data_IF_493966152622
#
_entry.id   IF_493966152622
#
_cell.length_a   1.000
_cell.length_b   1.000
_cell.length_c   1.000
_cell.angle_alpha   90.00
_cell.angle_beta   90.00
_cell.angle_gamma   90.00
#
_symmetry.space_group_name_H-M   'P 1'
#
loop_
_entity.id
_entity.type
_entity.pdbx_description
1 polymer ?
#
# COMPACT_ATOMS: atom_id res chain seq x y z
N UNK A 1 7.23 38.85 -10.48
CA UNK A 1 7.17 37.46 -9.48
C UNK A 1 8.41 37.23 -9.44
N UNK A 2 9.04 36.84 -8.20
CA UNK A 2 9.95 35.87 -7.52
C UNK A 2 9.50 34.29 -7.91
N UNK A 3 10.98 34.47 -8.27
CA UNK A 3 11.44 32.72 -9.25
C UNK A 3 10.94 32.13 -7.42
N UNK A 4 9.61 31.77 -7.01
CA UNK A 4 10.12 30.92 -5.49
C UNK A 4 11.48 29.42 -5.83
N UNK A 5 12.50 29.93 -5.60
CA UNK A 5 13.53 28.99 -5.44
C UNK A 5 13.29 27.74 -4.73
N UNK A 6 13.42 26.91 -5.18
CA UNK A 6 12.46 24.95 -4.81
C UNK A 6 13.69 25.29 -3.80
N UNK A 7 13.18 24.91 -2.49
CA UNK A 7 13.56 24.58 -1.19
C UNK A 7 13.86 22.77 -0.75
N UNK A 8 14.94 22.33 -1.62
CA UNK A 8 15.21 21.24 -1.58
C UNK A 8 15.41 20.75 -0.06
N UNK A 9 15.68 21.46 1.20
CA UNK A 9 15.59 21.01 2.50
C UNK A 9 14.74 20.97 2.88
N UNK A 10 13.35 21.36 2.46
CA UNK A 10 12.35 21.62 2.98
C UNK A 10 11.83 19.92 2.73
N UNK A 11 12.42 19.53 1.39
CA UNK A 11 11.51 18.40 0.93
C UNK A 11 11.96 16.97 1.70
N UNK A 12 13.14 17.17 1.82
CA UNK A 12 13.98 15.53 2.62
C UNK A 12 13.24 14.83 3.63
N UNK A 13 12.16 15.84 4.75
CA UNK A 13 11.95 15.41 5.91
C UNK A 13 10.88 14.96 5.57
N UNK A 14 9.80 15.53 4.14
CA UNK A 14 8.55 14.93 3.45
C UNK A 14 8.79 13.38 2.79
N UNK A 15 10.17 13.40 2.40
CA UNK A 15 10.81 11.57 1.41
C UNK A 15 10.90 10.95 2.66
N UNK A 16 11.31 11.19 3.92
CA UNK A 16 11.80 10.64 4.88
C UNK A 16 9.80 9.57 5.49
N UNK A 17 9.15 10.71 5.21
CA UNK A 17 7.68 10.50 5.77
C UNK A 17 7.36 9.64 4.79
N UNK A 18 7.60 9.93 3.50
CA UNK A 18 7.62 8.87 2.23
C UNK A 18 8.29 7.21 2.42
N UNK A 19 9.17 7.24 2.88
CA UNK A 19 10.08 6.25 3.14
C UNK A 19 8.93 5.23 4.58
N UNK A 20 8.75 6.15 5.65
CA UNK A 20 8.31 5.23 6.69
C UNK A 20 6.95 5.24 6.45
N UNK A 21 5.99 5.56 5.48
CA UNK A 21 4.96 5.13 4.82
C UNK A 21 5.19 4.00 3.81
N UNK A 22 5.44 3.40 3.48
CA UNK A 22 6.08 2.25 3.20
C UNK A 22 6.32 1.08 3.88
N UNK A 23 6.74 1.56 5.08
CA UNK A 23 6.30 0.66 6.58
C UNK A 23 5.41 -0.36 6.27
N UNK A 24 4.06 0.08 5.79
CA UNK A 24 3.04 -0.55 6.13
C UNK A 24 3.39 -1.88 5.11
N UNK A 25 4.27 -1.81 4.49
CA UNK A 25 4.23 -2.99 3.28
C UNK A 25 4.66 -4.41 4.32
N UNK A 26 5.52 -3.82 5.45
CA UNK A 26 6.17 -5.08 6.32
C UNK A 26 4.90 -6.32 6.70
N UNK A 27 4.11 -5.94 6.76
CA UNK A 27 2.81 -6.25 7.24
C UNK A 27 2.63 -7.86 6.78
N UNK A 28 3.36 -7.84 4.79
CA UNK A 28 3.01 -9.00 4.60
C UNK A 28 3.76 -10.44 5.02
N UNK A 29 5.12 -9.64 5.11
CA UNK A 29 6.09 -10.70 5.62
C UNK A 29 5.80 -10.80 6.84
N UNK A 30 5.68 -10.02 7.69
CA UNK A 30 5.65 -10.01 9.50
C UNK A 30 4.50 -11.19 9.43
N UNK A 31 3.51 -11.09 8.82
CA UNK A 31 2.10 -11.72 8.99
C UNK A 31 2.44 -13.27 8.65
N UNK A 32 3.43 -13.64 7.92
CA UNK A 32 4.22 -14.74 7.73
C UNK A 32 4.79 -15.43 9.14
N UNK A 33 5.63 -14.53 9.28
CA UNK A 33 6.75 -14.97 10.49
C UNK A 33 5.72 -14.75 12.01
N UNK A 34 4.68 -14.23 11.78
CA UNK A 34 4.34 -14.50 13.16
C UNK A 34 3.08 -15.51 13.06
N UNK A 35 2.88 -16.19 11.73
CA UNK A 35 1.99 -17.14 11.38
C UNK A 35 2.52 -18.47 11.85
N UNK A 36 4.00 -18.88 11.61
CA UNK A 36 4.96 -19.61 12.02
C UNK A 36 5.37 -19.68 13.55
N UNK A 37 5.70 -18.66 14.02
CA UNK A 37 6.17 -18.45 15.41
C UNK A 37 4.97 -18.92 16.23
N UNK A 38 3.86 -18.48 15.83
CA UNK A 38 2.22 -18.79 16.88
C UNK A 38 1.49 -19.86 16.68
N UNK A 39 2.15 -20.61 15.52
CA UNK A 39 1.30 -21.94 15.05
C UNK A 39 -0.31 -21.65 14.45
N UNK A 40 -0.46 -20.46 14.10
CA UNK A 40 -1.77 -19.67 13.38
C UNK A 40 -2.23 -21.08 12.37
N UNK A 41 -3.41 -20.64 11.99
CA UNK A 41 -4.33 -20.72 10.84
C UNK A 41 -3.95 -19.64 9.75
N UNK A 42 -3.82 -19.88 8.49
CA UNK A 42 -4.26 -19.03 7.31
C UNK A 42 -5.05 -17.73 7.48
N UNK A 43 -6.76 -18.30 8.12
CA UNK A 43 -7.54 -17.45 8.60
C UNK A 43 -7.02 -16.21 9.73
N UNK A 44 -6.54 -16.81 10.98
CA UNK A 44 -6.34 -15.97 12.09
C UNK A 44 -5.15 -15.14 12.08
N UNK A 45 -4.15 -15.48 11.12
CA UNK A 45 -3.00 -14.81 10.61
C UNK A 45 -3.21 -13.55 9.82
N UNK A 46 -4.38 -14.19 8.74
CA UNK A 46 -4.76 -13.03 7.18
C UNK A 46 -5.59 -11.53 8.59
N UNK A 47 -5.92 -11.54 10.17
CA UNK A 47 -6.37 -10.90 10.57
C UNK A 47 -5.43 -10.03 10.75
N UNK A 48 -4.42 -10.05 10.57
CA UNK A 48 -3.16 -9.34 11.20
C UNK A 48 -3.00 -8.03 9.74
N UNK A 49 -3.24 -8.71 8.37
CA UNK A 49 -3.37 -7.28 7.21
C UNK A 49 -4.54 -6.79 7.12
N UNK A 50 -5.19 -7.49 7.55
CA UNK A 50 -6.72 -7.00 7.10
C UNK A 50 -7.32 -5.98 8.68
N UNK A 51 -6.80 -5.95 9.68
CA UNK A 51 -6.61 -5.16 10.59
C UNK A 51 -5.38 -3.59 10.41
N UNK A 52 -4.17 -3.79 9.73
CA UNK A 52 -3.78 -2.43 8.94
C UNK A 52 -4.50 -1.80 7.96
N UNK A 53 -5.21 -2.45 7.23
CA UNK A 53 -6.33 -1.72 6.64
C UNK A 53 -7.81 -1.74 6.41
N UNK A 54 -8.16 -1.70 7.76
CA UNK A 54 -9.17 -1.81 8.38
C UNK A 54 -9.21 -0.29 8.70
N UNK A 55 -8.54 0.40 9.39
CA UNK A 55 -8.30 1.69 9.72
C UNK A 55 -8.31 2.83 8.45
N UNK A 56 -8.05 2.59 7.35
CA UNK A 56 -8.27 3.66 6.11
C UNK A 56 -9.93 3.86 5.71
N UNK A 57 -11.07 2.63 6.04
CA UNK A 57 -12.41 2.98 6.40
C UNK A 57 -12.52 4.10 7.20
N UNK A 58 -12.01 4.40 8.65
CA UNK A 58 -12.66 5.26 9.50
C UNK A 58 -11.21 6.15 9.77
N UNK A 59 -10.16 6.40 8.99
CA UNK A 59 -9.86 7.48 9.66
C UNK A 59 -9.67 8.29 8.41
N UNK A 60 -9.37 7.40 7.10
CA UNK A 60 -9.52 8.80 5.81
C UNK A 60 -10.23 10.40 5.67
N UNK A 61 -11.41 10.13 6.07
CA UNK A 61 -12.14 11.47 6.09
C UNK A 61 -12.04 12.28 7.27
N UNK A 62 -11.86 11.65 8.23
CA UNK A 62 -11.59 12.15 9.70
C UNK A 62 -10.08 13.04 9.85
N UNK A 63 -9.11 12.55 8.96
CA UNK A 63 -7.85 13.03 8.85
C UNK A 63 -8.01 14.09 8.00
N UNK A 64 -8.98 14.03 6.94
CA UNK A 64 -9.09 15.41 6.69
C UNK A 64 -9.68 16.13 7.01
N UNK A 65 -10.35 16.26 8.24
CA UNK A 65 -11.03 17.57 9.33
C UNK A 65 -10.08 17.63 10.26
N UNK A 66 -8.95 16.83 10.44
CA UNK A 66 -7.92 17.03 11.34
C UNK A 66 -6.53 18.25 11.48
N UNK A 67 -6.86 17.86 9.72
CA UNK A 67 -5.63 18.59 9.03
C UNK A 67 -6.22 19.97 8.72
N UNK A 68 -7.52 20.35 8.91
CA UNK A 68 -7.69 21.70 9.40
C UNK A 68 -7.53 22.05 10.43
N UNK A 69 -8.07 21.69 11.48
CA UNK A 69 -7.80 22.19 12.70
C UNK A 69 -5.80 21.93 13.05
N UNK A 70 -5.52 21.19 12.66
CA UNK A 70 -4.09 21.22 13.49
C UNK A 70 -3.03 22.14 12.39
N UNK A 71 -3.03 21.61 11.14
CA UNK A 71 -2.10 21.81 10.11
C UNK A 71 -1.83 20.50 9.33
N UNK A 72 -1.84 20.21 7.94
CA UNK A 72 -0.87 19.15 7.73
C UNK A 72 -0.11 18.74 7.89
N UNK A 73 1.02 19.57 8.35
CA UNK A 73 2.46 18.92 9.04
C UNK A 73 2.55 18.23 10.39
N UNK A 74 1.74 18.37 11.16
CA UNK A 74 1.58 18.19 12.27
C UNK A 74 0.52 16.77 12.15
N UNK A 75 -0.40 17.08 11.40
CA UNK A 75 -0.75 15.30 10.72
C UNK A 75 0.00 14.20 10.38
N UNK A 76 0.74 14.81 9.42
CA UNK A 76 2.03 14.02 9.34
C UNK A 76 3.30 13.47 10.29
N UNK A 77 3.56 14.79 10.88
CA UNK A 77 3.85 14.03 12.11
C UNK A 77 3.39 13.16 13.59
N UNK A 78 2.37 13.59 13.87
CA UNK A 78 0.89 12.77 14.37
C UNK A 78 0.73 11.30 13.54
N UNK A 79 1.28 11.04 12.09
CA UNK A 79 1.20 9.41 11.93
C UNK A 79 2.21 9.05 12.01
N UNK A 80 3.70 9.59 12.19
CA UNK A 80 4.79 8.97 11.98
C UNK A 80 5.07 8.39 13.67
N UNK A 81 4.04 9.05 14.45
CA UNK A 81 4.59 9.31 15.95
C UNK A 81 3.43 7.45 15.97
N UNK A 82 2.29 7.83 15.61
CA UNK A 82 1.47 6.54 15.96
C UNK A 82 2.11 5.13 15.25
N UNK A 83 3.21 5.33 13.93
CA UNK A 83 3.74 5.05 13.46
C UNK A 83 5.10 3.72 14.48
N UNK A 84 5.89 4.70 14.99
CA UNK A 84 6.88 5.01 15.77
C UNK A 84 6.02 4.13 17.00
N UNK A 85 5.11 4.14 17.73
CA UNK A 85 4.23 3.60 18.58
C UNK A 85 4.13 2.06 18.72
N UNK A 86 3.56 1.79 17.07
CA UNK A 86 3.04 0.54 16.72
C UNK A 86 4.42 -0.14 16.76
N UNK A 87 5.64 0.38 15.91
CA UNK A 87 6.77 -0.23 15.61
C UNK A 87 7.55 -0.52 17.42
N UNK A 88 7.31 0.24 18.10
CA UNK A 88 7.64 -0.46 19.25
C UNK A 88 6.89 -1.26 20.51
N UNK A 89 5.37 -1.35 20.14
CA UNK A 89 4.57 -3.03 21.09
C UNK A 89 5.62 -3.68 20.43
N UNK A 90 6.06 -4.57 19.69
CA UNK A 90 6.14 -6.26 19.59
C UNK A 90 8.02 -6.25 20.04
N UNK A 91 8.54 -4.89 20.87
CA UNK A 91 9.24 -5.17 21.34
C UNK A 91 9.27 -4.72 22.82
N UNK A 92 8.51 -4.44 23.52
CA UNK A 92 8.45 -4.08 24.72
C UNK A 92 6.95 -5.05 25.49
N UNK A 93 5.73 -5.34 24.83
CA UNK A 93 5.03 -6.11 25.04
C UNK A 93 5.43 -7.71 25.01
N UNK A 94 4.55 -8.73 25.88
CA UNK A 94 5.28 -10.58 25.78
C UNK A 94 4.68 -10.54 23.75
N UNK A 95 5.45 -11.28 23.43
CA UNK A 95 4.86 -12.00 21.66
C UNK A 95 3.99 -12.95 21.82
N UNK A 96 3.15 -12.50 21.46
CA UNK A 96 1.73 -12.86 21.32
C UNK A 96 0.96 -12.52 20.55
N UNK A 97 -0.59 -13.03 20.14
CA UNK A 97 -1.04 -12.34 18.81
C UNK A 97 -1.90 -11.21 19.48
N UNK A 98 -2.19 -10.70 20.36
CA UNK A 98 -2.66 -9.46 20.86
C UNK A 98 -2.10 -8.27 20.63
N UNK A 99 -1.25 -8.21 21.06
CA UNK A 99 -0.08 -7.38 21.05
C UNK A 99 0.38 -7.07 19.81
N UNK A 100 0.50 -7.83 18.54
CA UNK A 100 0.84 -8.24 17.67
C UNK A 100 0.08 -7.59 16.58
N UNK A 101 -1.44 -7.71 16.77
CA UNK A 101 -2.70 -7.46 16.54
C UNK A 101 -2.83 -6.16 16.81
N UNK A 102 -2.72 -5.27 17.82
CA UNK A 102 -2.90 -3.88 18.39
C UNK A 102 -1.98 -3.25 17.93
N UNK A 103 0.10 -3.43 17.58
CA UNK A 103 0.51 -3.07 16.61
C UNK A 103 0.47 -2.50 15.26
N UNK A 104 -0.40 -3.92 14.66
CA UNK A 104 -0.88 -3.63 13.12
C UNK A 104 -1.70 -2.92 13.00
N UNK A 105 -2.65 -2.49 13.84
CA UNK A 105 -4.19 -1.90 13.92
C UNK A 105 -3.31 -0.52 14.12
N UNK A 106 -2.65 -0.08 14.73
CA UNK A 106 -1.79 1.22 15.12
C UNK A 106 -0.95 1.47 14.10
N UNK A 107 0.14 0.67 13.17
CA UNK A 107 0.15 0.81 12.00
C UNK A 107 -0.54 1.27 10.91
N UNK A 108 -1.66 0.74 10.76
CA UNK A 108 -2.74 0.79 10.01
C UNK A 108 -3.50 2.30 10.06
N UNK A 109 -3.24 2.57 11.33
CA UNK A 109 -4.22 4.01 11.72
C UNK A 109 -3.07 5.38 11.85
N UNK A 110 -2.00 5.13 11.94
CA UNK A 110 -0.40 5.84 11.40
C UNK A 110 -0.57 5.63 9.75
N UNK A 111 -0.81 4.95 9.28
CA UNK A 111 -0.55 5.04 7.53
C UNK A 111 -1.81 5.48 6.76
N UNK A 112 -2.74 5.45 7.91
CA UNK A 112 -4.00 6.17 6.55
C UNK A 112 -4.02 7.33 6.99
N UNK A 113 -3.68 7.77 8.49
CA UNK A 113 -3.49 9.52 8.75
C UNK A 113 -2.12 9.71 7.25
N UNK A 114 -1.01 9.24 7.29
CA UNK A 114 -0.12 9.58 6.48
C UNK A 114 -0.32 9.56 5.29
N UNK A 115 -1.39 8.92 4.77
CA UNK A 115 -1.72 8.78 3.57
C UNK A 115 -2.83 9.81 3.19
N UNK A 116 -3.39 10.33 3.89
CA UNK A 116 -4.25 11.29 3.59
C UNK A 116 -3.70 12.75 3.92
N UNK A 117 -2.94 12.91 4.39
CA UNK A 117 -2.20 14.04 4.99
C UNK A 117 -0.69 14.70 4.00
N UNK A 118 0.07 13.53 3.43
CA UNK A 118 1.38 14.11 3.47
C UNK A 118 1.57 14.44 1.67
N UNK A 119 0.06 14.15 0.86
CA UNK A 119 0.48 14.39 -0.59
C UNK A 119 -0.49 15.76 -0.48
N UNK A 120 -1.32 16.29 0.03
CA UNK A 120 -1.40 17.37 0.35
C UNK A 120 -0.06 18.58 1.25
N UNK A 121 0.18 17.84 2.37
CA UNK A 121 1.77 18.89 2.91
C UNK A 121 2.63 18.96 1.69
N UNK A 122 2.74 18.04 0.39
CA UNK A 122 3.93 18.07 -0.66
C UNK A 122 3.42 19.48 -1.23
N UNK A 123 2.33 19.27 -1.74
CA UNK A 123 1.57 20.69 -2.58
C UNK A 123 1.62 21.90 -1.62
N UNK A 124 1.99 22.25 -0.51
CA UNK A 124 2.64 23.53 0.43
C UNK A 124 3.99 23.74 -0.34
N UNK A 125 4.82 22.75 -0.52
CA UNK A 125 6.59 22.85 -0.36
C UNK A 125 6.43 23.16 -2.19
N UNK A 126 5.57 22.13 -3.38
CA UNK A 126 5.97 22.59 -4.58
C UNK A 126 4.81 22.75 -5.20
N UNK A 127 4.90 23.77 -6.61
CA UNK A 127 3.63 23.70 -7.00
C UNK A 127 3.71 23.61 -8.55
N UNK A 128 2.33 24.18 -9.11
CA UNK A 128 2.33 23.65 -10.34
C UNK A 128 3.23 22.39 -11.22
N UNK A 129 3.66 21.94 -12.38
CA UNK A 129 4.11 20.80 -12.79
C UNK A 129 5.30 19.61 -12.02
N UNK A 130 6.13 20.48 -11.27
CA UNK A 130 7.10 20.21 -10.50
C UNK A 130 6.13 19.09 -9.49
N UNK A 131 4.87 19.70 -8.82
CA UNK A 131 3.78 18.54 -7.74
C UNK A 131 3.71 17.15 -8.37
N UNK A 132 3.81 16.93 -9.26
CA UNK A 132 3.14 15.48 -9.68
C UNK A 132 4.73 14.95 -9.87
N UNK A 133 5.88 15.57 -10.24
CA UNK A 133 7.09 15.01 -9.98
C UNK A 133 7.52 14.63 -8.64
N UNK A 134 7.55 15.61 -7.64
CA UNK A 134 7.88 15.11 -6.39
C UNK A 134 6.95 13.91 -5.89
N UNK A 135 5.37 14.16 -6.11
CA UNK A 135 4.38 13.35 -5.79
C UNK A 135 4.91 11.90 -6.02
N UNK A 136 5.49 11.75 -7.66
CA UNK A 136 6.00 10.22 -8.16
C UNK A 136 7.31 9.92 -7.53
N UNK A 137 7.82 11.07 -7.23
CA UNK A 137 9.58 10.83 -6.53
C UNK A 137 9.03 10.03 -5.38
N UNK A 138 8.77 10.63 -4.09
CA UNK A 138 7.99 10.84 -2.77
C UNK A 138 7.27 8.78 -2.74
N UNK A 139 6.07 8.74 -3.81
CA UNK A 139 5.97 7.21 -3.86
C UNK A 139 6.91 6.29 -4.41
N UNK A 140 7.96 6.77 -5.40
CA UNK A 140 9.17 6.07 -5.49
C UNK A 140 10.04 5.62 -4.13
N UNK A 141 10.29 6.71 -3.03
CA UNK A 141 10.91 6.74 -2.28
C UNK A 141 10.56 5.36 -0.63
N UNK A 142 9.01 5.73 -1.23
CA UNK A 142 7.93 4.99 -0.68
C UNK A 142 8.03 3.09 -0.87
N UNK A 143 8.50 2.90 -2.43
CA UNK A 143 8.35 1.68 -3.32
C UNK A 143 10.04 0.98 -2.52
N UNK A 144 10.68 1.96 -2.42
CA UNK A 144 12.31 1.77 -1.87
C UNK A 144 12.17 0.92 -0.56
N UNK A 145 11.29 1.10 0.50
CA UNK A 145 11.19 0.87 1.52
C UNK A 145 9.99 -0.18 1.76
N UNK A 146 9.66 -0.48 0.96
CA UNK A 146 8.42 -1.69 0.61
C UNK A 146 9.55 -2.87 0.38
N UNK A 147 10.23 -2.71 -0.76
CA UNK A 147 11.39 -3.67 -1.70
C UNK A 147 12.34 -4.07 0.05
N UNK A 148 13.01 -3.20 0.78
CA UNK A 148 13.57 -3.58 1.47
C UNK A 148 13.00 -4.20 2.82
N UNK A 149 12.08 -4.27 3.06
CA UNK A 149 11.44 -4.70 4.01
C UNK A 149 11.78 -6.38 4.40
N UNK A 150 11.24 -6.86 3.30
CA UNK A 150 11.55 -8.44 3.64
C UNK A 150 13.04 -8.66 3.46
N UNK A 151 14.09 -8.40 2.92
CA UNK A 151 15.08 -8.26 2.60
C UNK A 151 15.84 -7.89 4.05
N UNK A 152 15.46 -7.08 5.09
CA UNK A 152 15.54 -6.72 6.37
C UNK A 152 15.58 -7.59 6.87
N UNK A 153 14.17 -8.14 6.86
CA UNK A 153 13.36 -9.45 8.00
C UNK A 153 14.07 -10.68 7.51
N UNK A 154 14.73 -10.92 6.41
CA UNK A 154 15.14 -12.18 5.61
C UNK A 154 16.58 -12.28 6.53
N UNK A 155 17.15 -11.30 6.47
CA UNK A 155 18.96 -11.00 7.20
C UNK A 155 18.40 -11.00 8.60
N UNK A 156 17.95 -10.38 9.45
CA UNK A 156 18.07 -10.48 10.44
C UNK A 156 17.20 -12.01 10.90
N UNK A 157 16.45 -12.79 10.49
CA UNK A 157 16.53 -13.64 11.06
C UNK A 157 17.37 -14.57 10.63
N UNK A 158 18.24 -14.91 9.67
CA UNK A 158 19.21 -15.43 9.35
C UNK A 158 20.69 -15.22 10.13
N UNK A 159 21.48 -13.75 10.13
CA UNK A 159 21.53 -13.45 11.24
C UNK A 159 21.81 -13.48 12.65
N UNK A 160 20.48 -13.17 12.98
CA UNK A 160 20.39 -12.95 15.06
C UNK A 160 19.39 -13.99 15.50
N UNK A 161 18.82 -14.84 14.42
CA UNK A 161 17.95 -15.92 14.75
C UNK A 161 16.66 -14.88 14.89
N UNK A 162 16.33 -13.71 14.62
CA UNK A 162 15.42 -12.81 15.22
C UNK A 162 14.42 -12.11 14.14
N UNK A 163 13.98 -12.29 13.13
CA UNK A 163 13.57 -11.63 12.09
C UNK A 163 12.26 -10.16 13.05
N UNK A 164 12.05 -10.04 14.16
CA UNK A 164 11.66 -9.14 14.72
C UNK A 164 12.60 -7.71 14.65
N UNK A 165 13.84 -7.95 14.69
CA UNK A 165 14.87 -6.82 14.99
C UNK A 165 14.13 -5.66 13.27
N UNK A 166 13.56 -5.66 12.06
CA UNK A 166 12.72 -5.29 11.66
C UNK A 166 11.90 -4.01 12.57
N UNK A 167 11.10 -4.46 13.52
CA UNK A 167 10.88 -2.97 14.21
C UNK A 167 11.56 -2.19 14.85
N UNK A 168 12.82 -2.40 15.30
CA UNK A 168 13.53 -1.13 15.87
C UNK A 168 14.61 -0.93 14.86
N UNK A 169 14.72 -0.97 13.97
CA UNK A 169 15.17 -0.53 12.59
C UNK A 169 14.33 0.57 12.05
N UNK A 170 13.10 0.05 11.68
CA UNK A 170 12.16 0.91 11.27
C UNK A 170 11.28 1.98 12.12
N UNK A 171 11.59 2.09 13.60
CA UNK A 171 10.94 2.60 14.48
C UNK A 171 11.75 3.45 14.43
N UNK A 172 13.49 3.71 14.62
CA UNK A 172 14.38 4.48 14.39
C UNK A 172 14.33 5.50 13.16
N UNK A 173 14.21 4.86 12.14
CA UNK A 173 13.98 5.87 11.15
C UNK A 173 12.45 6.57 11.09
N UNK A 174 11.17 5.79 11.80
CA UNK A 174 10.29 6.65 12.12
C UNK A 174 10.35 7.85 13.14
N UNK A 175 11.57 7.99 13.62
CA UNK A 175 11.46 9.04 14.59
C UNK A 175 12.39 10.03 14.51
N UNK A 176 13.47 9.51 13.22
CA UNK A 176 14.27 10.74 12.14
C UNK A 176 13.25 11.34 11.50
N UNK A 177 12.30 10.83 11.33
CA UNK A 177 11.06 11.35 10.24
C UNK A 177 10.34 12.10 11.24
N UNK A 178 9.87 12.20 12.23
CA UNK A 178 9.70 13.25 13.39
C UNK A 178 10.23 13.94 13.64
N UNK A 179 11.44 13.77 13.88
CA UNK A 179 12.32 14.94 14.34
C UNK A 179 12.42 15.57 13.32
N UNK A 180 13.16 15.37 12.02
CA UNK A 180 12.95 16.32 10.73
C UNK A 180 12.33 16.78 10.63
N UNK A 181 10.81 16.61 10.41
CA UNK A 181 9.20 17.11 9.70
C UNK A 181 9.35 18.05 10.96
N UNK A 182 9.98 17.71 12.43
CA UNK A 182 9.25 18.59 13.61
C UNK A 182 10.06 19.58 13.67
N UNK A 183 11.91 19.86 13.04
CA UNK A 183 12.38 21.08 13.10
C UNK A 183 12.14 22.06 11.72
N UNK A 184 11.32 21.31 11.25
CA UNK A 184 11.24 21.70 9.45
C UNK A 184 9.91 22.73 9.70
N UNK A 185 9.96 24.14 9.00
CA UNK A 185 8.98 24.80 9.44
C UNK A 185 8.14 24.99 7.69
N UNK A 186 6.79 24.35 7.32
CA UNK A 186 6.42 24.28 5.92
C UNK A 186 4.93 25.68 6.69
N UNK A 187 4.93 26.43 5.31
CA UNK A 187 3.28 27.44 5.70
C UNK A 187 2.89 26.41 4.80
N UNK A 188 1.68 27.19 5.20
CA UNK A 188 0.45 26.09 5.39
C UNK A 188 -0.43 26.61 4.33
N UNK A 189 -1.50 26.80 3.50
CA UNK A 189 -2.39 27.24 2.97
C UNK A 189 -4.06 26.38 3.51
N UNK A 190 -4.83 27.16 4.42
CA UNK A 190 -6.20 26.43 4.40
C UNK A 190 -6.75 25.87 3.34
N UNK A 191 -7.13 24.89 3.42
CA UNK A 191 -7.65 24.37 2.20
C UNK A 191 -9.66 23.90 2.56
N UNK A 192 -10.11 23.97 1.59
CA UNK A 192 -11.72 24.11 1.63
C UNK A 192 -11.89 22.11 2.22
N UNK A 193 -12.59 21.86 3.55
CA UNK A 193 -13.00 20.86 4.21
C UNK A 193 -13.51 19.78 3.30
N UNK A 194 -14.03 18.58 3.41
CA UNK A 194 -14.86 17.80 2.40
C UNK A 194 -15.27 17.29 3.78
N UNK A 195 -16.67 17.06 3.83
CA UNK A 195 -17.39 16.39 4.43
C UNK A 195 -17.85 14.99 4.69
N UNK A 196 -18.25 14.64 5.45
CA UNK A 196 -18.55 12.75 5.24
C UNK A 196 -19.58 12.64 4.70
N UNK A 197 -20.66 13.41 4.59
CA UNK A 197 -22.16 13.56 3.88
C UNK A 197 -21.52 13.47 2.44
N UNK A 198 -20.80 14.52 1.92
CA UNK A 198 -20.38 14.84 0.79
C UNK A 198 -19.60 13.70 -0.20
N UNK A 199 -18.61 13.21 0.62
CA UNK A 199 -18.33 11.95 0.25
C UNK A 199 -19.22 10.78 -0.17
N UNK A 200 -19.67 10.31 0.88
CA UNK A 200 -20.62 9.53 0.38
C UNK A 200 -21.59 9.64 -0.71
N UNK A 201 -22.07 10.67 -0.52
CA UNK A 201 -23.23 10.91 -1.87
C UNK A 201 -22.63 10.72 -3.13
N UNK A 202 -21.67 10.46 -3.67
CA UNK A 202 -20.47 10.20 -4.51
C UNK A 202 -21.03 8.93 -4.88
N UNK A 203 -20.64 7.85 -4.16
CA UNK A 203 -21.15 6.50 -4.09
C UNK A 203 -22.43 6.10 -4.98
N UNK A 204 -23.59 6.82 -5.08
CA UNK A 204 -24.44 7.10 -5.54
C UNK A 204 -24.52 7.06 -7.23
N UNK A 205 -23.02 7.33 -7.75
CA UNK A 205 -22.67 7.49 -8.79
C UNK A 205 -22.69 6.20 -9.57
N UNK A 206 -22.61 5.44 -10.09
CA UNK A 206 -22.24 3.99 -10.46
C UNK A 206 -20.56 4.33 -10.94
N UNK A 207 -20.16 5.09 -11.87
CA UNK A 207 -18.80 5.15 -11.83
C UNK A 207 -18.16 5.33 -10.77
N UNK A 208 -18.17 5.79 -9.45
CA UNK A 208 -17.15 6.36 -9.06
C UNK A 208 -17.53 5.14 -8.06
N UNK A 209 -18.60 4.36 -8.08
CA UNK A 209 -19.31 3.30 -7.24
C UNK A 209 -17.77 2.11 -7.87
N UNK A 210 -18.15 2.18 -9.12
CA UNK A 210 -17.62 1.07 -9.60
C UNK A 210 -15.58 1.35 -9.35
N UNK A 211 -15.44 2.19 -9.66
CA UNK A 211 -13.92 2.77 -8.94
C UNK A 211 -13.63 2.11 -7.68
N UNK A 212 -14.66 2.40 -6.77
CA UNK A 212 -14.32 2.42 -5.43
C UNK A 212 -14.01 1.01 -5.72
N UNK A 213 -14.53 0.19 -6.00
CA UNK A 213 -14.87 -1.58 -5.85
C UNK A 213 -13.34 -1.84 -6.73
N UNK A 214 -13.07 -1.16 -7.92
CA UNK A 214 -11.64 -1.56 -8.65
C UNK A 214 -10.38 -1.04 -7.61
N UNK A 215 -10.37 -0.23 -6.63
CA UNK A 215 -9.38 0.21 -6.04
C UNK A 215 -8.96 -1.23 -4.61
N UNK A 216 -10.79 -1.47 -4.45
CA UNK A 216 -10.51 -2.41 -3.54
C UNK A 216 -10.20 -3.55 -3.97
N UNK A 217 -10.54 -4.21 -5.16
CA UNK A 217 -9.66 -5.75 -5.62
C UNK A 217 -8.32 -5.47 -5.62
N UNK A 218 -7.69 -3.56 -6.18
CA UNK A 218 -6.33 -3.43 -6.70
C UNK A 218 -6.05 -3.68 -5.37
N UNK A 219 -5.40 -3.21 -4.32
CA UNK A 219 -4.99 -3.56 -3.17
C UNK A 219 -5.12 -4.68 -2.27
N UNK A 220 -6.58 -5.54 -2.46
CA UNK A 220 -6.63 -6.63 -2.04
C UNK A 220 -5.37 -7.73 -3.07
N UNK A 221 -5.44 -7.46 -4.23
CA UNK A 221 -4.43 -8.25 -5.14
C UNK A 221 -2.86 -7.97 -4.60
N UNK A 222 -2.67 -6.48 -4.01
CA UNK A 222 -1.53 -6.32 -3.73
C UNK A 222 -1.29 -6.54 -2.42
N UNK A 223 -2.05 -6.61 -1.47
CA UNK A 223 -1.87 -7.03 -0.01
C UNK A 223 -1.75 -8.67 -0.36
N UNK A 224 -2.59 -9.28 -0.82
CA UNK A 224 -3.29 -10.84 -1.45
C UNK A 224 -1.81 -11.06 -1.75
N UNK A 225 -1.03 -10.60 -2.89
CA UNK A 225 -0.02 -11.52 -3.72
C UNK A 225 1.57 -11.24 -2.47
N UNK A 226 1.95 -10.00 -1.80
CA UNK A 226 2.30 -10.34 -0.65
C UNK A 226 2.42 -11.11 0.20
N UNK A 227 1.17 -11.47 0.91
CA UNK A 227 1.34 -12.34 2.34
C UNK A 227 1.15 -13.99 1.50
N UNK A 228 0.85 -13.83 0.56
CA UNK A 228 0.80 -15.47 -0.15
C UNK A 228 1.74 -16.32 -0.92
N UNK A 229 2.57 -14.80 -1.56
CA UNK A 229 4.21 -15.56 -2.71
C UNK A 229 4.36 -16.22 -1.45
N UNK A 230 5.43 -15.96 -0.19
CA UNK A 230 5.75 -16.51 0.37
C UNK A 230 5.82 -17.61 0.84
N UNK A 231 3.98 -17.83 1.37
CA UNK A 231 3.30 -18.99 1.69
C UNK A 231 3.65 -20.31 0.64
N UNK A 232 3.51 -19.59 -0.81
CA UNK A 232 3.52 -20.88 -1.73
C UNK A 232 4.93 -21.40 -2.43
N UNK A 233 6.06 -20.62 -1.45
CA UNK A 233 7.08 -21.43 -1.69
C UNK A 233 7.83 -22.14 -0.91
N UNK A 234 6.72 -21.77 0.41
CA UNK A 234 7.33 -22.88 1.47
C UNK A 234 6.06 -24.10 1.04
N UNK A 235 5.01 -23.72 0.76
CA UNK A 235 4.10 -25.05 0.55
C UNK A 235 5.05 -25.98 -0.40
N UNK A 236 5.07 -25.46 -1.68
CA UNK A 236 5.43 -26.13 -3.07
C UNK A 236 7.32 -26.29 -3.47
N UNK A 237 7.58 -25.71 -2.70
CA UNK A 237 9.03 -25.64 -2.77
C UNK A 237 10.08 -26.21 -1.28
N UNK A 238 9.27 -26.39 -0.53
CA UNK A 238 9.94 -26.27 1.02
C UNK A 238 10.86 -25.05 1.40
N UNK A 239 10.72 -24.18 0.62
CA UNK A 239 11.72 -22.95 1.68
C UNK A 239 11.53 -22.97 3.01
N UNK A 240 12.52 -22.10 3.54
CA UNK A 240 12.32 -21.42 4.65
C UNK A 240 11.66 -20.51 4.73
N UNK A 241 11.40 -19.68 5.83
CA UNK A 241 10.67 -18.45 5.61
C UNK A 241 11.40 -17.77 5.28
N UNK A 242 12.72 -17.45 5.67
CA UNK A 242 13.68 -16.63 5.50
C UNK A 242 13.93 -16.54 4.29
N UNK A 243 13.80 -17.60 3.31
CA UNK A 243 14.35 -17.89 1.91
C UNK A 243 12.93 -17.23 1.09
N UNK A 244 11.80 -17.80 1.34
CA UNK A 244 10.50 -17.57 1.37
C UNK A 244 10.16 -15.67 1.18
N UNK A 245 10.95 -15.09 1.89
CA UNK A 245 10.22 -13.74 2.09
C UNK A 245 10.83 -13.04 1.05
N UNK A 246 11.56 -13.40 0.11
CA UNK A 246 12.01 -12.29 -1.06
C UNK A 246 11.36 -12.70 -2.70
N UNK A 247 10.13 -13.81 -2.21
CA UNK A 247 9.68 -12.83 -3.63
C UNK A 247 8.37 -11.98 -3.11
N UNK A 248 8.52 -11.49 -1.65
CA UNK A 248 7.59 -10.31 -1.50
C UNK A 248 8.39 -9.21 -2.00
N UNK A 249 9.44 -8.86 -2.02
CA UNK A 249 10.85 -8.64 -2.17
C UNK A 249 10.51 -8.24 -4.26
N UNK A 250 10.46 -9.48 -4.88
CA UNK A 250 10.34 -9.69 -6.54
C UNK A 250 8.96 -8.77 -6.27
N UNK A 251 7.94 -9.03 -5.74
CA UNK A 251 6.84 -8.52 -6.31
C UNK A 251 7.20 -6.76 -6.14
N UNK A 252 7.33 -6.29 -5.23
CA UNK A 252 7.54 -5.07 -5.13
C UNK A 252 8.90 -4.24 -5.87
N UNK A 253 9.68 -4.92 -6.47
CA UNK A 253 10.53 -4.89 -7.50
C UNK A 253 9.80 -4.32 -8.79
N UNK A 254 9.11 -5.17 -9.52
CA UNK A 254 8.39 -5.66 -10.59
C UNK A 254 7.51 -4.48 -10.53
N UNK A 255 6.89 -4.16 -9.58
CA UNK A 255 6.08 -3.05 -9.13
C UNK A 255 6.88 -1.94 -9.21
N UNK A 256 7.68 -1.58 -8.38
CA UNK A 256 8.37 -0.13 -8.71
C UNK A 256 8.79 0.30 -10.29
N UNK A 257 9.78 -1.16 -10.83
CA UNK A 257 9.66 -1.06 -12.02
C UNK A 257 8.48 -0.45 -12.91
N UNK A 258 6.99 -1.15 -12.55
CA UNK A 258 6.20 -0.55 -13.54
C UNK A 258 5.40 0.53 -13.33
N UNK A 259 5.65 1.17 -11.99
CA UNK A 259 5.12 2.43 -11.75
C UNK A 259 6.30 3.42 -12.23
N UNK A 260 7.18 3.35 -12.57
CA UNK A 260 8.72 3.75 -13.30
C UNK A 260 8.17 4.14 -14.70
N UNK A 261 8.32 2.59 -15.49
CA UNK A 261 7.97 2.64 -16.66
C UNK A 261 6.43 3.49 -17.19
N UNK A 262 5.36 3.40 -16.37
CA UNK A 262 4.29 3.33 -16.61
C UNK A 262 4.41 4.90 -17.11
N UNK A 263 5.01 6.03 -16.01
CA UNK A 263 4.73 7.36 -16.00
C UNK A 263 5.33 8.14 -17.30
N UNK A 264 6.13 7.14 -17.99
CA UNK A 264 6.63 7.34 -19.60
C UNK A 264 5.96 6.81 -20.69
N UNK A 265 5.44 5.69 -20.08
CA UNK A 265 4.42 4.89 -21.26
C UNK A 265 3.21 5.82 -21.21
N UNK A 266 2.29 6.27 -19.94
CA UNK A 266 1.34 6.95 -20.14
C UNK A 266 1.15 8.23 -20.81
N UNK A 267 2.38 8.87 -20.75
CA UNK A 267 2.42 9.70 -21.67
C UNK A 267 2.11 9.73 -23.53
N UNK A 268 2.63 8.22 -23.92
CA UNK A 268 2.63 7.51 -25.26
C UNK A 268 1.23 6.75 -25.53
N UNK A 269 0.87 6.39 -24.29
CA UNK A 269 -0.12 5.43 -24.49
C UNK A 269 -1.50 5.39 -23.57
N UNK A 270 -2.09 5.56 -24.08
CA UNK A 270 -3.83 5.60 -23.56
C UNK A 270 -4.01 4.95 -21.86
N UNK A 271 -4.52 5.68 -21.14
CA UNK A 271 -4.64 5.13 -20.07
C UNK A 271 -5.16 3.50 -20.23
N UNK A 272 -6.66 3.61 -21.08
CA UNK A 272 -7.61 2.16 -20.90
C UNK A 272 -6.56 1.30 -21.35
N UNK A 273 -5.37 1.59 -22.65
CA UNK A 273 -4.81 0.13 -23.15
C UNK A 273 -3.60 -0.23 -22.27
N UNK A 274 -3.10 0.84 -21.28
CA UNK A 274 -1.84 0.56 -20.32
C UNK A 274 -2.63 -0.39 -19.25
N UNK A 275 -4.16 0.43 -18.50
CA UNK A 275 -4.89 -0.19 -17.55
C UNK A 275 -5.04 -2.02 -18.04
N UNK A 276 -5.53 -2.22 -19.61
CA UNK A 276 -5.93 -3.60 -20.27
C UNK A 276 -4.38 -4.43 -20.17
N UNK A 277 -3.35 -4.38 -20.43
CA UNK A 277 -2.05 -4.51 -20.72
C UNK A 277 -1.74 -4.97 -18.86
N UNK A 278 -2.01 -4.09 -17.90
CA UNK A 278 -2.00 -4.29 -16.49
C UNK A 278 -2.49 -5.56 -16.14
N UNK A 279 -3.95 -5.69 -16.44
CA UNK A 279 -4.96 -6.39 -15.67
C UNK A 279 -3.95 -7.82 -16.62
N UNK A 280 -3.96 -7.50 -17.52
CA UNK A 280 -3.72 -9.49 -18.27
C UNK A 280 -2.78 -9.59 -18.25
N UNK A 281 -1.40 -8.85 -17.64
CA UNK A 281 -0.27 -9.30 -16.63
C UNK A 281 -0.73 -9.82 -15.62
N UNK A 282 -1.39 -9.60 -14.21
CA UNK A 282 -1.72 -9.83 -13.39
C UNK A 282 -2.62 -11.25 -13.50
N UNK A 283 -3.63 -11.22 -14.67
CA UNK A 283 -4.14 -12.45 -15.22
C UNK A 283 -3.21 -13.66 -15.64
N UNK A 284 -2.25 -13.32 -16.39
CA UNK A 284 -1.49 -14.27 -16.66
C UNK A 284 -0.33 -15.24 -15.91
N UNK A 285 -0.41 -14.20 -14.86
CA UNK A 285 0.51 -14.23 -13.49
C UNK A 285 0.16 -15.26 -12.75
N UNK A 286 -1.57 -14.87 -11.66
CA UNK A 286 -2.30 -15.84 -11.44
C UNK A 286 -2.68 -17.04 -11.75
N UNK A 287 -2.98 -17.30 -13.19
CA UNK A 287 -2.74 -18.06 -13.94
C UNK A 287 -1.58 -19.39 -13.94
N UNK A 288 -0.51 -18.62 -14.24
CA UNK A 288 0.79 -19.44 -14.37
C UNK A 288 0.86 -19.86 -12.82
N UNK A 289 0.92 -19.12 -11.59
CA UNK A 289 1.01 -19.48 -10.11
C UNK A 289 0.62 -20.51 -9.90
N UNK A 290 -1.21 -20.80 -10.27
CA UNK A 290 -1.72 -22.22 -10.18
C UNK A 290 -0.67 -23.28 -10.36
N UNK A 291 0.06 -23.60 -11.41
CA UNK A 291 0.48 -24.56 -12.27
C UNK A 291 2.35 -24.11 -11.70
N UNK A 292 2.53 -22.99 -11.06
CA UNK A 292 3.96 -23.32 -10.62
C UNK A 292 4.94 -24.44 -10.10
N UNK A 293 5.72 -24.99 -10.24
CA UNK A 293 6.45 -25.96 -9.02
C UNK A 293 8.05 -25.63 -9.47
N UNK A 294 8.18 -24.30 -9.90
CA UNK A 294 9.74 -24.32 -10.16
C UNK A 294 9.84 -22.77 -8.95
N UNK A 295 10.71 -22.17 -8.36
CA UNK A 295 11.44 -21.33 -7.78
C UNK A 295 11.06 -19.95 -9.09
N UNK A 296 11.92 -19.74 -10.44
CA UNK A 296 11.95 -18.97 -11.32
C UNK A 296 10.64 -18.77 -11.79
N UNK A 297 9.57 -19.86 -11.84
CA UNK A 297 8.62 -19.88 -12.50
C UNK A 297 7.52 -19.38 -11.33
N UNK A 298 7.57 -19.23 -10.07
CA UNK A 298 7.03 -18.56 -9.06
C UNK A 298 7.32 -17.02 -9.11
N UNK A 299 8.66 -16.71 -9.51
CA UNK A 299 9.16 -15.51 -9.40
C UNK A 299 9.06 -14.85 -10.64
N UNK A 300 8.20 -14.94 -11.72
CA UNK A 300 8.07 -14.45 -13.15
C UNK A 300 6.74 -14.17 -12.42
N UNK A 301 6.15 -15.19 -12.25
CA UNK A 301 4.63 -14.90 -11.76
C UNK A 301 4.46 -14.01 -11.01
N UNK A 302 4.54 -14.04 -9.51
CA UNK A 302 5.10 -12.78 -8.74
C UNK A 302 5.16 -11.27 -9.47
N UNK A 303 6.14 -11.32 -10.31
CA UNK A 303 6.98 -10.34 -11.42
C UNK A 303 5.94 -9.83 -12.05
N UNK A 304 4.53 -10.50 -12.60
CA UNK A 304 3.64 -9.92 -13.72
C UNK A 304 2.61 -9.73 -12.76
N UNK A 305 2.35 -10.20 -11.85
CA UNK A 305 1.47 -9.70 -11.11
C UNK A 305 1.48 -7.90 -10.05
N UNK A 306 2.85 -7.88 -9.94
CA UNK A 306 3.62 -6.69 -9.25
C UNK A 306 3.64 -5.61 -10.60
N UNK A 307 4.10 -6.08 -11.54
CA UNK A 307 4.14 -5.00 -12.73
C UNK A 307 2.64 -4.71 -13.11
N UNK A 308 1.69 -5.90 -13.00
CA UNK A 308 0.60 -5.49 -13.78
C UNK A 308 0.13 -4.48 -12.93
N UNK A 309 -0.16 -4.63 -11.40
CA UNK A 309 -0.88 -4.33 -10.47
C UNK A 309 -0.11 -2.26 -10.18
N UNK A 310 0.89 -1.92 -10.85
CA UNK A 310 2.01 -0.70 -10.59
C UNK A 310 0.79 0.33 -10.68
N UNK A 311 0.16 0.39 -11.91
CA UNK A 311 -0.57 1.48 -12.00
C UNK A 311 -2.13 1.33 -12.08
N UNK A 312 -2.55 0.72 -11.61
CA UNK A 312 -4.02 0.23 -11.22
C UNK A 312 -4.56 1.54 -10.32
N UNK A 313 -3.79 1.48 -9.25
CA UNK A 313 -4.43 2.49 -8.65
C UNK A 313 -4.53 3.95 -9.07
N UNK A 314 -3.69 4.76 -9.62
CA UNK A 314 -3.45 6.25 -10.26
C UNK A 314 -4.08 6.41 -11.25
N UNK A 315 -4.33 5.03 -12.22
CA UNK A 315 -5.45 4.86 -13.16
C UNK A 315 -6.72 5.51 -13.16
N UNK A 316 -7.36 4.53 -11.87
CA UNK A 316 -8.43 4.87 -11.31
C UNK A 316 -9.21 6.26 -10.83
N UNK A 317 -8.04 6.19 -10.00
CA UNK A 317 -7.71 7.35 -9.21
C UNK A 317 -8.36 8.49 -10.45
N UNK A 318 -7.57 9.08 -10.88
CA UNK A 318 -7.29 9.75 -12.35
C UNK A 318 -8.66 9.97 -12.66
N UNK A 319 -8.89 8.59 -13.43
CA UNK A 319 -10.17 8.72 -14.06
C UNK A 319 -11.71 9.20 -13.23
N UNK A 320 -11.48 8.87 -11.79
CA UNK A 320 -12.59 9.21 -11.20
C UNK A 320 -12.51 10.56 -10.48
N UNK A 321 -11.12 11.38 -10.93
CA UNK A 321 -11.40 13.42 -10.57
C UNK A 321 -11.49 13.58 -11.78
N UNK A 322 -11.40 13.24 -12.87
CA UNK A 322 -11.57 13.93 -14.45
C UNK A 322 -13.42 13.80 -14.19
N UNK A 323 -13.83 12.91 -13.92
CA UNK A 323 -15.10 12.56 -14.08
C UNK A 323 -16.16 13.97 -13.32
N UNK A 324 -15.53 14.12 -12.12
CA UNK A 324 -15.88 15.43 -11.07
C UNK A 324 -14.64 16.28 -10.85
N UNK A 325 -14.70 17.30 -11.72
CA UNK A 325 -13.24 18.17 -11.43
C UNK A 325 -13.45 19.26 -10.85
N UNK A 326 -14.63 19.47 -9.94
CA UNK A 326 -15.33 20.34 -8.62
C UNK A 326 -15.17 19.65 -7.48
N UNK A 327 -14.97 17.93 -7.59
CA UNK A 327 -15.12 17.40 -6.18
C UNK A 327 -13.84 16.75 -6.24
N UNK A 328 -12.93 17.24 -6.22
CA UNK A 328 -11.89 16.03 -6.85
C UNK A 328 -11.16 16.16 -5.30
N UNK A 329 -10.91 16.60 -4.31
CA UNK A 329 -11.00 16.05 -2.87
C UNK A 329 -11.95 15.20 -2.50
N UNK A 330 -13.40 15.58 -2.47
CA UNK A 330 -14.26 14.35 -2.04
C UNK A 330 -13.88 12.66 -3.02
N UNK A 331 -13.58 12.95 -4.25
CA UNK A 331 -13.47 11.29 -4.73
C UNK A 331 -12.08 11.14 -4.77
N UNK A 332 -11.05 11.91 -4.07
CA UNK A 332 -9.82 11.20 -3.57
C UNK A 332 -9.83 10.73 -2.22
N UNK A 333 -10.65 11.04 -1.35
CA UNK A 333 -10.68 10.59 0.22
C UNK A 333 -12.07 9.51 -0.29
N UNK A 334 -12.85 9.12 -0.96
CA UNK A 334 -13.34 7.95 -0.94
C UNK A 334 -12.56 7.26 -1.53
N UNK A 335 -11.64 7.16 -2.90
CA UNK A 335 -10.94 6.30 -2.87
C UNK A 335 -9.84 5.78 -2.36
N UNK A 336 -9.03 6.47 -1.58
CA UNK A 336 -8.53 6.31 -0.29
C UNK A 336 -9.15 5.24 0.45
N UNK A 337 -10.65 5.26 0.55
CA UNK A 337 -11.24 4.77 1.80
C UNK A 337 -11.44 2.92 1.22
N UNK A 338 -11.61 3.21 -0.09
CA UNK A 338 -11.07 1.48 -1.47
C UNK A 338 -10.20 0.53 -0.38
N UNK A 339 -8.89 1.32 -0.02
CA UNK A 339 -7.90 0.25 0.43
C UNK A 339 -8.45 -0.10 1.34
N UNK A 340 -9.66 -0.48 1.87
CA UNK A 340 -10.49 -1.32 2.95
C UNK A 340 -10.51 -2.71 2.05
N UNK A 341 -10.31 -2.62 0.49
CA UNK A 341 -9.93 -4.10 0.07
C UNK A 341 -8.55 -4.84 0.32
N UNK A 342 -8.16 -4.30 1.41
CA UNK A 342 -6.70 -5.01 1.98
C UNK A 342 -7.16 -5.39 3.35
N UNK A 343 -8.26 -5.09 4.02
CA UNK A 343 -9.22 -6.06 4.66
C UNK A 343 -10.11 -7.15 4.35
N UNK A 344 -10.53 -7.00 3.41
CA UNK A 344 -11.79 -7.81 2.67
C UNK A 344 -11.01 -8.99 2.37
N UNK A 345 -10.12 -8.82 1.45
CA UNK A 345 -9.18 -9.94 0.72
C UNK A 345 -8.38 -10.64 1.51
N UNK A 346 -7.50 -10.40 2.53
CA UNK A 346 -7.08 -11.48 2.98
C UNK A 346 -7.63 -12.04 4.26
N UNK A 347 -9.13 -12.03 4.67
CA UNK A 347 -9.67 -12.82 5.65
C UNK A 347 -10.61 -13.75 4.43
N UNK A 348 -10.76 -13.08 3.25
CA UNK A 348 -11.56 -14.14 2.65
C UNK A 348 -10.29 -15.48 1.86
N UNK A 349 -9.47 -15.01 1.57
CA UNK A 349 -7.70 -15.29 1.24
C UNK A 349 -7.66 -16.88 2.59
N UNK A 350 -7.20 -16.03 3.56
CA UNK A 350 -7.07 -17.30 4.79
C UNK A 350 -8.24 -18.25 4.94
N UNK A 351 -9.90 -17.46 4.91
CA UNK A 351 -11.15 -18.64 4.66
C UNK A 351 -10.73 -19.77 3.66
N UNK A 352 -10.55 -19.18 2.25
CA UNK A 352 -9.97 -20.50 1.52
C UNK A 352 -8.95 -21.07 1.22
N UNK A 353 -7.96 -20.30 1.73
CA UNK A 353 -6.47 -21.36 1.84
C UNK A 353 -7.07 -22.66 2.75
N UNK A 354 -7.15 -21.85 3.74
CA UNK A 354 -7.79 -23.07 4.94
C UNK A 354 -9.07 -24.16 4.81
N UNK A 355 -9.73 -23.57 3.63
CA UNK A 355 -11.01 -24.76 3.28
C UNK A 355 -10.57 -25.51 2.22
N UNK A 356 -9.38 -25.30 1.33
CA UNK A 356 -9.04 -25.85 0.21
C UNK A 356 -7.35 -26.82 1.54
N UNK A 357 -7.03 -26.64 1.61
CA UNK A 357 -6.01 -26.59 2.15
C UNK A 357 -5.25 -26.52 1.67
N UNK A 358 -4.27 -25.20 0.95
CA UNK A 358 -3.55 -25.27 0.08
C UNK A 358 -4.06 -23.43 -0.77
N UNK A 359 -2.25 -22.77 -0.83
CA UNK A 359 -2.94 -21.70 -1.18
C UNK A 359 -2.99 -20.94 -2.52
N UNK A 360 -3.58 -22.30 -2.83
CA UNK A 360 -4.34 -21.96 -4.53
C UNK A 360 -5.55 -21.17 -4.56
N UNK A 361 -6.48 -21.21 -2.63
CA UNK A 361 -7.56 -20.85 -2.58
C UNK A 361 -7.30 -19.88 -2.37
N UNK A 362 -5.79 -18.78 -1.70
CA UNK A 362 -5.59 -17.34 -2.16
C UNK A 362 -5.70 -17.07 -3.23
N UNK A 363 -4.95 -17.46 -4.22
CA UNK A 363 -5.11 -16.86 -5.90
C UNK A 363 -6.33 -16.82 -6.54
N UNK A 364 -7.25 -17.94 -6.19
CA UNK A 364 -8.66 -17.87 -6.34
C UNK A 364 -9.34 -16.90 -6.23
N UNK A 365 -9.34 -16.40 -5.04
CA UNK A 365 -9.57 -15.07 -4.21
C UNK A 365 -9.04 -13.77 -5.27
N UNK A 366 -8.23 -13.55 -5.21
CA UNK A 366 -7.48 -12.46 -5.97
C UNK A 366 -7.67 -12.70 -7.32
N UNK A 367 -8.31 -14.04 -7.79
CA UNK A 367 -8.52 -14.05 -9.43
C UNK A 367 -9.63 -13.20 -9.38
N UNK A 368 -10.43 -13.66 -8.42
CA UNK A 368 -11.86 -12.62 -8.63
C UNK A 368 -11.81 -11.19 -8.98
N UNK A 369 -10.55 -10.56 -8.05
CA UNK A 369 -10.68 -9.39 -8.31
C UNK A 369 -9.34 -8.85 -9.31
N UNK A 370 -9.10 -9.86 -10.24
CA UNK A 370 -8.50 -9.54 -11.15
C UNK A 370 -9.65 -9.61 -12.54
N UNK A 371 -10.47 -10.94 -12.66
CA UNK A 371 -11.52 -10.49 -13.59
C UNK A 371 -12.39 -9.33 -13.33
N UNK A 372 -12.69 -9.02 -11.85
CA UNK A 372 -13.52 -7.41 -11.69
C UNK A 372 -12.84 -6.56 -12.65
N UNK A 373 -11.34 -6.39 -12.45
CA UNK A 373 -10.46 -5.21 -13.18
C UNK A 373 -10.70 -5.46 -14.85
N UNK A 374 -10.59 -6.58 -15.04
CA UNK A 374 -11.11 -7.10 -16.85
C UNK A 374 -12.07 -6.20 -16.80
N UNK A 375 -13.50 -6.58 -16.31
CA UNK A 375 -14.60 -6.00 -16.29
C UNK A 375 -14.48 -4.21 -16.40
N UNK A 376 -13.69 -3.68 -15.18
CA UNK A 376 -13.78 -2.20 -15.08
C UNK A 376 -13.08 -1.58 -16.41
N UNK A 377 -11.99 -2.21 -16.53
CA UNK A 377 -10.89 -1.77 -17.73
C UNK A 377 -11.71 -1.54 -19.05
N UNK A 378 -12.85 -2.38 -19.54
CA UNK A 378 -13.93 -1.57 -20.34
C UNK A 378 -14.72 -0.36 -20.36
N UNK A 379 -14.55 0.08 -18.76
CA UNK A 379 -15.05 1.65 -18.52
C UNK A 379 -13.98 2.65 -18.30
N UNK A 380 -12.95 1.72 -18.69
CA UNK A 380 -11.69 3.09 -18.18
C UNK A 380 -12.08 4.34 -19.57
N UNK A 381 -11.85 5.30 -19.34
CA UNK A 381 -12.27 6.13 -20.79
C UNK A 381 -10.59 5.95 -21.82
N UNK A 382 -10.47 5.97 -23.10
CA UNK A 382 -8.76 6.86 -23.69
C UNK A 382 -8.98 8.21 -23.55
N UNK A 383 -8.01 8.76 -22.48
CA UNK A 383 -7.91 9.94 -22.21
C UNK A 383 -6.70 9.70 -23.63
N UNK A 384 -6.41 10.75 -24.36
CA UNK A 384 -5.61 11.18 -25.32
C UNK A 384 -4.32 11.95 -24.71
#
# INVERSE_FOLDING_TARGET
>A
MGENKFNYAKLIPVLLAFFAMGFVDLVGIATNYVKVDLELSDTISNILPSMVFFWFLIFSVPTGMLMNKIGRRNTVIISLIVTAVSLLLPLVCEYSFVPMLISFSLLGIGNAIMQTSINPLVSNIVSGKQLASVMTFGQFVKAIASFVAPIIASWAAIQFEDWKMLFPIFMVVSVIAVLALGVTRIEETKSETTTFGQCFKLLGNKFVFLSFLGIMCHVGIDVGTNVTAPKILMERINFSLGDAAFATSVYFLFRTIGCFSGSFILSKVSAKVFFIIGVLSMALGMAGIVFANSVVMIYICVGLIGFGNSNIFPIILSQAMLQFPDKKNAVSGLMIMGLFGGTVFPLLMGYASDSIGSQVGAVLVMGVGVVYLLFFGTKVRKTN
#
